data_IF_013725535488
#
_entry.id   IF_013725535488
#
_cell.length_a   1.000
_cell.length_b   1.000
_cell.length_c   1.000
_cell.angle_alpha   90.00
_cell.angle_beta   90.00
_cell.angle_gamma   90.00
#
_symmetry.space_group_name_H-M   'P 1'
#
loop_
_entity.id
_entity.type
_entity.pdbx_description
1 polymer ?
#
# COMPACT_ATOMS: atom_id res chain seq x y z
N UNK A 1 -11.05 -14.52 26.05
CA UNK A 1 -10.56 -13.78 25.13
C UNK A 1 -9.27 -15.06 24.54
N UNK A 2 -8.65 -15.42 25.31
CA UNK A 2 -8.13 -16.69 24.87
C UNK A 2 -8.45 -17.64 24.21
N UNK A 3 -9.57 -18.37 23.78
CA UNK A 3 -10.23 -19.32 22.75
C UNK A 3 -10.44 -18.36 21.54
N UNK A 4 -10.64 -16.91 21.55
CA UNK A 4 -10.64 -16.50 20.75
C UNK A 4 -9.43 -16.00 19.88
N UNK A 5 -8.34 -15.55 20.50
CA UNK A 5 -6.69 -15.55 20.17
C UNK A 5 -5.82 -17.21 19.48
N UNK A 6 -6.65 -17.65 19.83
CA UNK A 6 -6.18 -19.39 19.62
C UNK A 6 -6.45 -19.44 18.21
N UNK A 7 -7.99 -19.56 18.53
CA UNK A 7 -8.65 -20.31 17.09
C UNK A 7 -8.23 -19.12 16.05
N UNK A 8 -8.03 -17.93 16.19
CA UNK A 8 -7.79 -16.79 14.63
C UNK A 8 -6.18 -16.51 14.81
N UNK A 9 -5.33 -17.15 15.37
CA UNK A 9 -3.77 -17.31 15.10
C UNK A 9 -3.87 -19.08 14.29
N UNK A 10 -4.79 -20.25 14.37
CA UNK A 10 -4.86 -20.95 13.91
C UNK A 10 -5.31 -20.75 12.75
N UNK A 11 -6.44 -19.92 12.57
CA UNK A 11 -6.94 -19.19 11.11
C UNK A 11 -5.80 -19.26 10.22
N UNK A 12 -5.88 -18.15 11.00
CA UNK A 12 -4.33 -17.34 10.33
C UNK A 12 -3.03 -17.93 9.82
N UNK A 13 -2.51 -18.74 10.56
CA UNK A 13 -1.38 -19.77 10.41
C UNK A 13 -1.73 -20.78 9.58
N UNK A 14 -2.56 -21.31 9.55
CA UNK A 14 -3.16 -22.30 8.20
C UNK A 14 -3.71 -21.39 6.82
N UNK A 15 -3.92 -20.10 7.02
CA UNK A 15 -4.61 -19.46 6.09
C UNK A 15 -5.86 -20.46 5.28
N UNK A 16 -6.76 -20.31 6.25
CA UNK A 16 -7.87 -21.01 6.12
C UNK A 16 -9.33 -20.60 6.55
N UNK A 17 -10.31 -20.98 6.71
CA UNK A 17 -11.49 -20.88 7.49
C UNK A 17 -11.32 -21.97 8.34
N UNK A 18 -11.28 -21.34 10.06
CA UNK A 18 -11.33 -22.52 10.50
C UNK A 18 -12.96 -22.19 11.52
N UNK A 19 -13.67 -23.42 11.66
CA UNK A 19 -14.76 -23.76 12.36
C UNK A 19 -14.49 -24.35 13.98
N UNK A 20 -14.46 -23.68 14.74
CA UNK A 20 -14.89 -24.36 16.25
C UNK A 20 -16.16 -24.82 17.12
N UNK A 21 -15.97 -26.05 17.65
CA UNK A 21 -17.71 -25.82 18.11
C UNK A 21 -17.03 -26.35 19.26
N UNK A 22 -17.50 -25.49 20.07
CA UNK A 22 -17.50 -26.38 21.50
C UNK A 22 -18.43 -27.02 22.09
N UNK A 23 -18.58 -27.54 23.06
CA UNK A 23 -19.38 -28.52 23.92
C UNK A 23 -20.48 -27.09 24.87
N UNK A 24 -21.45 -27.44 24.62
CA UNK A 24 -22.41 -26.45 25.00
C UNK A 24 -23.65 -27.34 26.37
N UNK A 25 -24.64 -26.60 26.68
CA UNK A 25 -25.59 -26.81 27.72
C UNK A 25 -26.20 -28.55 27.47
N UNK A 26 -25.84 -29.45 28.66
CA UNK A 26 -26.41 -30.64 28.20
C UNK A 26 -25.19 -31.29 28.02
N UNK A 27 -24.56 -30.93 27.85
CA UNK A 27 -23.21 -31.93 27.48
C UNK A 27 -22.39 -32.70 28.77
N UNK A 28 -22.82 -32.03 29.78
CA UNK A 28 -22.72 -32.34 31.41
C UNK A 28 -23.62 -32.66 32.28
N UNK A 29 -23.41 -33.89 32.86
CA UNK A 29 -24.50 -33.96 33.87
C UNK A 29 -24.13 -34.04 35.29
N UNK A 30 -22.82 -33.50 35.20
CA UNK A 30 -22.10 -33.18 36.76
C UNK A 30 -21.26 -31.78 36.89
N UNK A 31 -20.35 -31.62 37.64
CA UNK A 31 -19.48 -30.39 37.92
C UNK A 31 -19.09 -29.56 36.65
N UNK A 32 -18.78 -30.22 35.52
CA UNK A 32 -18.38 -29.61 34.26
C UNK A 32 -19.25 -28.28 33.49
N UNK A 33 -19.16 -27.63 33.91
CA UNK A 33 -20.02 -26.50 32.32
C UNK A 33 -19.42 -25.94 31.74
N UNK A 34 -20.28 -26.33 30.19
CA UNK A 34 -19.20 -25.78 29.11
C UNK A 34 -19.90 -24.87 28.40
N UNK A 35 -18.97 -24.10 27.87
CA UNK A 35 -19.14 -22.38 27.59
C UNK A 35 -20.25 -22.29 25.96
N UNK A 36 -20.28 -23.87 25.42
CA UNK A 36 -21.14 -23.65 24.23
C UNK A 36 -20.57 -22.76 23.25
N UNK A 37 -19.22 -22.06 23.31
CA UNK A 37 -18.81 -20.79 22.41
C UNK A 37 -18.20 -21.05 21.00
N UNK A 38 -19.13 -21.50 19.78
CA UNK A 38 -18.77 -21.36 18.48
C UNK A 38 -17.68 -20.37 18.06
N UNK A 39 -17.03 -20.55 17.44
CA UNK A 39 -16.07 -19.46 16.58
C UNK A 39 -16.22 -20.21 14.68
N UNK A 40 -16.51 -19.02 14.33
CA UNK A 40 -15.89 -19.07 12.94
C UNK A 40 -14.97 -17.99 12.54
N UNK A 41 -13.73 -18.36 11.81
CA UNK A 41 -12.60 -17.66 11.76
C UNK A 41 -11.95 -17.62 10.49
N UNK A 42 -11.34 -16.73 9.54
CA UNK A 42 -11.22 -16.99 7.97
C UNK A 42 -9.84 -15.84 8.25
N UNK A 43 -8.48 -16.94 7.94
CA UNK A 43 -7.19 -15.83 7.71
C UNK A 43 -6.95 -14.74 8.87
N UNK A 44 -7.40 -15.45 9.91
CA UNK A 44 -7.22 -14.70 11.02
C UNK A 44 -7.94 -13.39 12.03
N UNK A 45 -9.11 -13.50 10.58
CA UNK A 45 -10.41 -12.62 11.26
C UNK A 45 -11.12 -13.35 11.87
N UNK A 46 -11.94 -13.17 13.22
CA UNK A 46 -13.24 -13.75 13.58
C UNK A 46 -14.19 -13.38 12.52
N UNK A 47 -15.38 -14.10 11.97
CA UNK A 47 -16.24 -13.42 11.08
C UNK A 47 -17.74 -13.67 11.93
N UNK A 48 -18.20 -15.03 12.82
CA UNK A 48 -19.23 -15.20 13.75
C UNK A 48 -18.66 -16.35 15.02
N UNK A 49 -19.43 -15.43 16.20
CA UNK A 49 -19.26 -16.01 17.24
C UNK A 49 -21.13 -16.41 17.88
N UNK A 50 -21.09 -17.34 18.74
CA UNK A 50 -22.14 -17.62 19.82
C UNK A 50 -22.18 -16.87 21.00
N UNK A 51 -22.93 -16.53 21.81
CA UNK A 51 -22.68 -16.11 23.27
C UNK A 51 -22.28 -17.15 24.40
N UNK A 52 -21.66 -16.82 25.31
CA UNK A 52 -21.37 -17.92 26.04
C UNK A 52 -22.53 -18.43 27.20
N UNK A 53 -22.82 -19.80 26.86
CA UNK A 53 -23.67 -20.47 28.10
C UNK A 53 -25.05 -19.96 27.55
N UNK A 54 -25.12 -20.07 26.39
CA UNK A 54 -26.16 -20.05 25.44
C UNK A 54 -25.96 -21.36 24.22
N UNK A 55 -26.77 -22.06 23.54
CA UNK A 55 -27.09 -22.84 22.92
C UNK A 55 -27.66 -21.98 21.52
N UNK A 56 -26.91 -22.02 20.61
CA UNK A 56 -26.62 -21.51 19.57
C UNK A 56 -26.06 -21.71 18.53
N UNK A 57 -26.23 -21.24 16.95
CA UNK A 57 -25.46 -21.18 16.35
C UNK A 57 -25.07 -19.79 15.20
N UNK A 58 -23.86 -20.05 14.92
CA UNK A 58 -22.84 -19.59 14.41
C UNK A 58 -23.03 -19.52 13.21
N UNK A 59 -23.68 -18.74 12.35
CA UNK A 59 -22.96 -18.77 10.87
C UNK A 59 -22.62 -17.45 9.93
N UNK A 60 -21.98 -17.82 8.65
CA UNK A 60 -21.34 -16.93 7.86
C UNK A 60 -21.37 -17.23 6.26
N UNK A 61 -20.77 -16.70 6.02
CA UNK A 61 -19.81 -16.72 4.64
C UNK A 61 -18.41 -16.85 4.28
N UNK A 62 -18.12 -17.60 3.73
CA UNK A 62 -16.27 -18.17 3.38
C UNK A 62 -16.15 -17.62 2.29
N UNK A 63 -15.03 -16.49 2.18
CA UNK A 63 -14.65 -16.36 0.60
C UNK A 63 -13.53 -17.07 0.41
N UNK A 64 -13.58 -18.57 -0.02
CA UNK A 64 -12.94 -19.54 -1.13
C UNK A 64 -11.71 -19.39 -1.62
N UNK A 65 -11.90 -17.64 -2.48
CA UNK A 65 -11.55 -17.73 -3.93
C UNK A 65 -10.19 -16.65 -2.78
N UNK A 66 -10.07 -16.23 -1.67
CA UNK A 66 -9.39 -15.25 -1.52
C UNK A 66 -8.23 -15.99 -0.24
N UNK A 67 -8.93 -17.10 0.23
CA UNK A 67 -7.85 -17.96 1.02
C UNK A 67 -6.98 -18.66 -0.07
N UNK A 68 -7.38 -19.33 -1.30
CA UNK A 68 -6.70 -19.69 -2.29
C UNK A 68 -5.32 -18.54 -2.79
N UNK A 69 -6.15 -17.84 -3.12
CA UNK A 69 -5.24 -16.51 -3.54
C UNK A 69 -3.97 -16.00 -2.15
N UNK A 70 -4.43 -15.94 -1.30
CA UNK A 70 -3.61 -15.96 0.17
C UNK A 70 -2.65 -17.26 -0.05
N UNK A 71 -2.70 -18.59 0.39
CA UNK A 71 -1.74 -19.54 0.14
C UNK A 71 -0.87 -20.03 -1.29
N UNK A 72 -1.20 -19.40 -2.25
CA UNK A 72 -0.65 -19.29 -3.52
C UNK A 72 0.90 -17.87 -2.94
N UNK A 73 0.00 -16.93 -2.54
CA UNK A 73 0.97 -16.46 -1.94
C UNK A 73 2.25 -16.57 -1.43
N UNK A 74 2.16 -18.09 -0.44
CA UNK A 74 2.35 -18.06 0.65
C UNK A 74 3.70 -19.56 0.46
N UNK A 75 4.74 -19.15 -0.12
CA UNK A 75 5.73 -20.37 -0.70
C UNK A 75 6.14 -21.68 0.61
N UNK A 76 6.14 -21.03 1.42
CA UNK A 76 6.17 -22.06 2.84
C UNK A 76 5.41 -23.76 2.50
N UNK A 77 3.98 -23.83 2.00
CA UNK A 77 3.06 -24.46 1.95
C UNK A 77 3.72 -25.82 1.21
N UNK A 78 3.92 -27.04 1.89
CA UNK A 78 4.43 -27.73 0.58
C UNK A 78 3.18 -28.11 -0.21
N UNK A 79 3.77 -28.40 -1.69
CA UNK A 79 2.55 -29.52 -2.49
C UNK A 79 2.43 -30.74 -1.96
N UNK A 80 0.89 -30.73 -2.10
CA UNK A 80 -0.28 -31.92 -1.27
C UNK A 80 0.05 -32.99 -2.01
N UNK A 81 0.63 -33.67 -1.74
CA UNK A 81 0.61 -35.15 -2.08
C UNK A 81 -0.43 -36.18 -2.23
N UNK A 82 -1.39 -36.12 -3.58
CA UNK A 82 -2.48 -36.19 -3.82
C UNK A 82 -2.73 -37.76 -3.67
N UNK A 83 -1.53 -38.81 -3.72
CA UNK A 83 -1.54 -40.07 -3.51
C UNK A 83 -2.41 -41.07 -2.34
N UNK A 84 -2.42 -40.35 -1.02
CA UNK A 84 -3.14 -40.97 -0.40
C UNK A 84 -4.21 -40.55 0.49
N UNK A 85 -5.23 -39.22 -0.27
CA UNK A 85 -6.26 -39.31 0.08
C UNK A 85 -7.57 -40.17 -0.45
N UNK A 86 -8.67 -40.57 -0.01
CA UNK A 86 -10.02 -40.63 -0.95
C UNK A 86 -10.38 -39.43 -0.89
N UNK A 87 -11.10 -39.38 -2.33
CA UNK A 87 -11.72 -38.19 -3.03
C UNK A 87 -13.36 -38.69 -3.28
N UNK A 88 -13.96 -38.47 -2.73
CA UNK A 88 -15.13 -38.20 -2.64
C UNK A 88 -15.92 -37.45 -3.23
N UNK A 89 -16.77 -37.24 -4.49
CA UNK A 89 -16.91 -36.64 -5.78
C UNK A 89 -18.50 -36.12 -5.10
N UNK A 90 -18.47 -34.66 -4.89
CA UNK A 90 -19.77 -34.23 -4.96
C UNK A 90 -19.96 -33.17 -6.01
N UNK A 91 -21.19 -32.95 -5.64
CA UNK A 91 -21.58 -31.23 -6.85
C UNK A 91 -22.95 -30.67 -5.98
N UNK A 92 -22.59 -29.46 -5.86
CA UNK A 92 -23.28 -28.19 -5.45
C UNK A 92 -24.27 -27.88 -6.56
N UNK A 93 -25.21 -27.29 -6.38
CA UNK A 93 -25.96 -26.45 -7.28
C UNK A 93 -25.83 -25.39 -6.72
N UNK A 94 -25.21 -24.24 -7.08
CA UNK A 94 -24.58 -23.17 -7.53
C UNK A 94 -26.02 -21.79 -7.09
N UNK A 95 -26.23 -21.29 -6.26
CA UNK A 95 -27.26 -20.14 -6.58
C UNK A 95 -26.69 -18.59 -6.38
N UNK A 96 -27.52 -17.72 -6.48
CA UNK A 96 -26.47 -16.55 -5.97
C UNK A 96 -27.40 -16.43 -4.70
N UNK A 97 -26.28 -16.04 -3.61
CA UNK A 97 -26.43 -16.17 -2.39
C UNK A 97 -26.26 -14.48 -2.21
N UNK A 98 -27.07 -13.92 -1.31
CA UNK A 98 -26.78 -12.50 -0.51
C UNK A 98 -26.05 -12.78 0.62
N UNK A 99 -24.96 -11.78 0.31
CA UNK A 99 -23.99 -11.77 1.30
C UNK A 99 -24.55 -11.19 2.30
N UNK A 100 -24.43 -11.75 3.32
CA UNK A 100 -24.56 -10.98 5.37
C UNK A 100 -23.18 -10.36 5.98
N UNK A 101 -22.28 -11.03 5.60
CA UNK A 101 -21.15 -10.41 6.33
C UNK A 101 -20.95 -9.05 5.54
N UNK A 102 -20.23 -8.38 6.77
CA UNK A 102 -20.02 -6.85 6.39
C UNK A 102 -18.67 -7.34 5.35
N UNK A 103 -18.40 -6.00 4.10
CA UNK A 103 -17.22 -6.25 3.52
C UNK A 103 -16.76 -5.18 3.82
N UNK A 104 -15.68 -4.42 4.43
CA UNK A 104 -15.40 -2.99 4.16
C UNK A 104 -14.95 -2.10 2.70
N UNK A 105 -15.97 -0.76 2.79
CA UNK A 105 -15.59 -0.04 1.85
C UNK A 105 -14.31 0.49 1.56
N UNK A 106 -13.52 0.47 2.44
CA UNK A 106 -12.18 0.96 2.79
C UNK A 106 -11.02 -0.12 3.68
N UNK A 107 -11.11 -1.17 2.56
CA UNK A 107 -10.06 -2.11 3.27
C UNK A 107 -8.22 -1.70 3.67
N UNK A 108 -8.23 -1.15 3.29
CA UNK A 108 -6.75 -0.28 3.66
C UNK A 108 -6.47 0.64 4.94
N UNK A 109 -7.94 1.44 5.12
CA UNK A 109 -7.63 2.16 6.25
C UNK A 109 -8.69 1.52 7.25
N UNK A 110 -7.89 1.72 8.57
CA UNK A 110 -7.56 1.29 9.81
C UNK A 110 -9.42 1.75 10.33
N UNK A 111 -10.13 1.47 11.04
CA UNK A 111 -11.20 2.23 11.31
C UNK A 111 -11.07 3.19 12.50
N UNK A 112 -10.40 2.90 13.43
CA UNK A 112 -9.65 3.82 14.75
C UNK A 112 -8.92 4.58 13.85
N UNK A 113 -9.16 5.93 14.53
CA UNK A 113 -7.95 6.91 14.10
C UNK A 113 -6.72 6.56 14.87
N UNK A 114 -6.62 5.87 16.21
CA UNK A 114 -5.09 5.76 16.60
C UNK A 114 -4.56 4.62 16.08
N UNK A 115 -5.25 3.56 15.61
CA UNK A 115 -4.66 2.20 14.68
C UNK A 115 -4.24 3.08 13.39
N UNK A 116 -4.70 4.12 12.83
CA UNK A 116 -4.51 4.90 11.89
C UNK A 116 -3.58 5.25 11.72
N UNK A 117 -3.08 6.67 12.86
CA UNK A 117 -2.07 7.07 13.12
C UNK A 117 -0.97 6.21 12.98
N UNK A 118 -0.65 5.09 13.84
CA UNK A 118 0.28 3.85 14.02
C UNK A 118 0.55 3.55 12.41
N UNK A 119 -0.64 2.84 11.61
CA UNK A 119 0.00 2.42 10.79
C UNK A 119 0.39 3.52 9.67
N UNK A 120 -0.01 4.73 9.70
CA UNK A 120 0.37 6.11 8.93
C UNK A 120 1.96 6.10 9.68
N UNK A 121 2.31 5.90 10.56
CA UNK A 121 3.76 6.09 10.93
C UNK A 121 4.75 5.12 10.62
N UNK A 122 3.97 3.75 10.45
CA UNK A 122 4.78 2.55 10.19
C UNK A 122 4.90 2.56 8.87
N UNK A 123 4.46 2.97 8.05
CA UNK A 123 4.49 3.26 6.64
C UNK A 123 5.80 3.98 6.43
N UNK A 124 5.29 5.59 6.74
CA UNK A 124 6.30 6.82 6.89
C UNK A 124 8.03 5.73 7.37
N UNK A 125 7.92 5.48 8.34
CA UNK A 125 8.88 5.02 8.86
C UNK A 125 9.72 3.51 7.82
N UNK A 126 8.99 2.70 7.53
CA UNK A 126 9.15 1.70 6.47
C UNK A 126 10.12 2.21 5.38
N UNK A 127 9.56 3.63 4.68
CA UNK A 127 9.43 4.23 3.43
C UNK A 127 11.02 4.43 3.85
N UNK A 128 11.29 5.48 4.80
CA UNK A 128 12.56 6.23 5.03
C UNK A 128 13.21 5.56 5.18
N UNK A 129 13.15 4.58 5.85
CA UNK A 129 14.37 3.13 6.50
C UNK A 129 14.98 2.46 4.61
N UNK A 130 14.07 2.42 4.04
CA UNK A 130 13.97 1.93 2.62
C UNK A 130 14.98 2.88 2.05
N UNK A 131 14.41 4.26 1.78
CA UNK A 131 15.26 5.27 1.16
C UNK A 131 16.65 5.70 1.80
N UNK A 132 16.59 5.67 3.14
CA UNK A 132 18.04 6.09 3.85
C UNK A 132 18.91 4.90 3.35
N UNK A 133 18.76 3.67 3.49
CA UNK A 133 19.74 2.35 2.81
C UNK A 133 20.25 2.59 1.94
N UNK A 134 19.44 2.79 0.76
CA UNK A 134 19.73 3.13 -0.60
C UNK A 134 20.89 4.27 -0.49
N UNK A 135 20.07 5.47 0.00
CA UNK A 135 21.06 6.85 -0.37
C UNK A 135 22.28 6.67 0.47
N UNK A 136 22.94 5.56 1.73
CA UNK A 136 23.44 5.16 2.29
C UNK A 136 24.54 4.52 1.27
N UNK A 137 23.98 3.26 0.71
CA UNK A 137 24.44 2.13 -0.13
C UNK A 137 25.63 2.26 -1.21
N UNK A 138 24.60 3.69 -2.22
CA UNK A 138 24.85 4.52 -3.37
C UNK A 138 25.92 5.49 -3.11
N UNK A 139 26.26 5.76 -1.67
CA UNK A 139 27.03 6.76 -1.47
C UNK A 139 26.61 8.57 -2.06
N UNK A 140 25.10 8.35 -2.26
CA UNK A 140 24.61 9.35 -3.10
C UNK A 140 24.49 10.75 -2.34
N UNK A 141 24.99 12.05 -2.77
CA UNK A 141 25.19 13.28 -1.90
C UNK A 141 24.22 13.60 -1.85
N UNK A 142 22.76 13.55 -2.83
CA UNK A 142 21.76 14.55 -3.09
C UNK A 142 20.44 13.76 -3.19
N UNK A 143 19.70 14.07 -3.09
CA UNK A 143 18.45 13.39 -3.44
C UNK A 143 16.98 14.63 -3.95
N UNK A 144 17.03 14.03 -5.24
CA UNK A 144 16.53 14.71 -6.19
C UNK A 144 15.62 14.73 -6.48
N UNK A 145 14.29 15.26 -6.10
CA UNK A 145 13.04 14.96 -6.69
C UNK A 145 12.34 16.38 -7.32
N UNK A 146 11.24 15.70 -8.42
CA UNK A 146 10.77 16.71 -8.99
C UNK A 146 9.30 17.04 -7.98
N UNK A 147 9.01 18.24 -7.61
CA UNK A 147 7.82 18.90 -6.62
C UNK A 147 7.01 19.53 -7.54
N UNK A 148 6.13 19.00 -7.78
CA UNK A 148 4.75 19.58 -8.08
C UNK A 148 3.84 19.89 -8.19
N UNK A 149 3.89 20.14 -6.09
CA UNK A 149 2.60 20.83 -5.09
C UNK A 149 1.68 19.80 -5.40
N UNK A 150 1.20 18.24 -5.74
CA UNK A 150 0.67 17.53 -5.87
C UNK A 150 0.78 16.57 -4.26
N UNK A 151 -0.05 15.83 -4.17
CA UNK A 151 0.17 14.64 -2.82
C UNK A 151 1.34 13.62 -2.89
N UNK A 152 1.63 13.01 -4.17
CA UNK A 152 2.69 12.06 -4.31
C UNK A 152 3.97 12.83 -4.02
N UNK A 153 4.19 13.76 -4.63
CA UNK A 153 5.37 14.42 -4.39
C UNK A 153 5.93 15.29 -3.09
N UNK A 154 4.72 15.59 -2.44
CA UNK A 154 5.05 16.04 -1.40
C UNK A 154 5.14 14.34 -0.17
N UNK A 155 4.42 13.39 -0.54
CA UNK A 155 4.58 12.23 0.08
C UNK A 155 6.11 11.93 0.09
N UNK A 156 6.39 11.82 -1.02
CA UNK A 156 8.15 11.30 -1.49
C UNK A 156 9.10 12.47 -0.75
N UNK A 157 8.87 13.68 -0.55
CA UNK A 157 9.78 14.81 -0.01
C UNK A 157 9.48 14.76 1.67
N UNK A 158 8.42 14.28 2.12
CA UNK A 158 8.26 13.91 3.56
C UNK A 158 9.11 12.75 3.85
N UNK A 159 9.06 11.60 2.89
CA UNK A 159 9.73 10.42 3.34
C UNK A 159 11.35 10.62 3.50
N UNK A 160 11.96 11.65 2.07
CA UNK A 160 13.00 11.88 2.10
C UNK A 160 13.40 13.01 3.25
N UNK A 161 12.80 13.68 3.61
CA UNK A 161 13.12 14.50 5.26
C UNK A 161 13.60 13.72 6.13
N UNK A 162 12.41 12.94 6.14
CA UNK A 162 12.98 11.71 7.65
C UNK A 162 13.86 10.89 7.07
N UNK A 163 14.19 10.45 5.84
CA UNK A 163 14.98 10.10 5.59
C UNK A 163 16.67 10.25 5.98
N UNK A 164 16.62 11.42 5.45
CA UNK A 164 17.85 12.51 5.70
C UNK A 164 18.33 12.84 7.24
N UNK A 165 17.06 12.68 8.09
CA UNK A 165 17.12 12.96 9.37
C UNK A 165 17.35 11.78 10.35
N UNK A 166 17.34 10.37 10.27
CA UNK A 166 17.43 9.10 9.86
C UNK A 166 19.24 8.67 9.49
N UNK A 167 19.86 9.32 8.59
CA UNK A 167 21.01 9.81 8.28
C UNK A 167 22.04 10.53 9.06
N UNK A 168 21.33 11.49 9.89
CA UNK A 168 22.11 12.17 10.44
C UNK A 168 22.85 13.87 9.76
N UNK A 169 21.78 13.38 7.86
CA UNK A 169 22.37 14.56 7.41
C UNK A 169 21.74 15.73 7.19
N UNK A 170 21.80 16.83 7.06
CA UNK A 170 20.73 18.13 6.68
C UNK A 170 19.64 17.99 5.52
N UNK A 171 18.47 18.25 6.00
CA UNK A 171 17.57 18.69 4.59
C UNK A 171 17.95 19.23 3.63
N UNK A 172 19.14 20.26 3.40
CA UNK A 172 19.65 20.87 2.06
C UNK A 172 20.44 19.83 1.24
N UNK A 173 20.32 19.04 1.91
CA UNK A 173 20.89 17.65 0.70
C UNK A 173 19.66 17.11 -0.24
N UNK A 174 18.77 16.98 0.10
CA UNK A 174 17.39 17.92 -1.09
C UNK A 174 17.37 18.39 -1.73
N UNK A 175 17.31 17.73 -3.01
CA UNK A 175 16.82 19.21 -4.07
C UNK A 175 15.75 19.05 -4.50
N UNK A 176 14.60 20.15 -4.14
CA UNK A 176 13.48 19.37 -4.79
C UNK A 176 13.36 20.71 -6.19
N UNK A 177 12.87 20.03 -7.04
CA UNK A 177 12.70 20.82 -8.69
C UNK A 177 11.63 21.25 -8.77
N UNK A 178 11.36 21.93 -9.12
CA UNK A 178 9.60 22.40 -9.82
C UNK A 178 9.72 22.68 -11.41
N UNK A 179 9.39 21.80 -12.22
CA UNK A 179 9.68 22.26 -13.71
C UNK A 179 7.94 22.84 -14.30
N UNK A 180 7.88 24.29 -14.34
CA UNK A 180 6.66 24.60 -14.92
C UNK A 180 6.60 24.52 -16.32
N UNK A 181 5.84 24.11 -17.29
CA UNK A 181 5.53 24.23 -18.44
C UNK A 181 3.96 24.49 -18.81
N UNK A 182 2.99 24.30 -19.97
CA UNK A 182 1.63 24.87 -20.26
C UNK A 182 1.05 24.51 -19.22
N UNK A 183 -0.06 24.75 -18.73
CA UNK A 183 -0.91 24.25 -17.82
C UNK A 183 -0.79 24.36 -16.73
N UNK A 184 1.03 25.00 -16.11
CA UNK A 184 1.17 24.99 -14.75
C UNK A 184 0.72 26.10 -14.25
N UNK A 185 -0.15 25.95 -12.89
CA UNK A 185 -1.09 27.03 -12.15
C UNK A 185 0.44 27.76 -11.17
N UNK A 186 -0.55 29.34 -10.80
CA UNK A 186 0.74 29.65 -9.66
C UNK A 186 0.54 29.25 -8.62
N UNK A 187 -0.76 28.42 -8.29
CA UNK A 187 -0.82 28.28 -6.82
C UNK A 187 -0.24 26.78 -6.67
N UNK A 188 -0.20 25.94 -7.91
CA UNK A 188 0.91 24.86 -7.61
C UNK A 188 2.38 25.47 -7.41
N UNK A 189 2.80 26.12 -7.82
CA UNK A 189 4.60 26.44 -8.01
C UNK A 189 4.34 27.24 -6.33
N UNK A 190 3.19 27.91 -6.25
CA UNK A 190 3.57 28.08 -4.82
C UNK A 190 3.48 27.62 -3.96
N UNK A 191 2.64 26.20 -3.91
CA UNK A 191 2.78 25.10 -2.61
C UNK A 191 3.92 24.57 -2.49
N UNK A 192 4.90 24.38 -4.01
CA UNK A 192 6.08 23.55 -3.96
C UNK A 192 7.20 24.55 -3.43
N UNK A 193 6.89 25.46 -3.48
CA UNK A 193 8.48 26.07 -3.23
C UNK A 193 7.86 26.56 -1.29
N UNK A 194 6.59 26.67 -1.11
CA UNK A 194 6.23 27.04 0.47
C UNK A 194 6.42 25.53 1.59
N UNK A 195 6.25 24.39 0.51
CA UNK A 195 6.39 23.60 1.18
C UNK A 195 8.37 22.87 0.89
N UNK A 196 9.06 23.20 0.19
CA UNK A 196 10.32 23.14 0.15
C UNK A 196 10.86 24.17 1.38
N UNK A 197 10.62 25.47 1.61
CA UNK A 197 10.89 26.56 2.31
C UNK A 197 10.27 25.61 4.03
N UNK A 198 9.50 25.22 4.14
CA UNK A 198 9.23 24.63 5.24
C UNK A 198 9.89 23.52 5.84
N UNK A 199 10.59 22.62 4.81
CA UNK A 199 11.16 21.76 5.95
C UNK A 199 12.77 22.10 5.12
N UNK A 200 12.93 23.28 4.73
CA UNK A 200 14.83 23.75 4.62
C UNK A 200 15.53 23.03 3.62
N UNK A 201 14.53 22.67 2.62
CA UNK A 201 15.28 21.51 1.64
C UNK A 201 15.46 22.84 0.43
N UNK A 202 16.60 22.60 0.13
CA UNK A 202 17.12 23.26 -1.28
C UNK A 202 15.90 22.95 -2.81
N UNK A 203 15.52 24.10 -3.30
CA UNK A 203 14.85 24.58 -4.27
C UNK A 203 15.17 25.25 -5.21
N UNK A 204 14.82 24.44 -6.42
CA UNK A 204 15.17 24.85 -8.13
C UNK A 204 13.93 25.36 -8.98
N UNK A 205 13.58 25.92 -9.16
CA UNK A 205 12.76 26.43 -10.65
C UNK A 205 13.63 26.39 -12.03
N UNK A 206 13.05 25.11 -13.20
CA UNK A 206 13.67 24.91 -14.30
C UNK A 206 12.38 24.88 -15.50
N UNK A 207 12.06 25.81 -15.91
CA UNK A 207 11.53 26.55 -17.38
C UNK A 207 11.48 25.22 -18.30
N UNK A 208 10.75 24.42 -18.66
CA UNK A 208 10.98 23.21 -19.56
C UNK A 208 10.35 23.83 -21.05
N UNK A 209 9.60 25.10 -21.01
CA UNK A 209 8.25 25.47 -21.85
C UNK A 209 9.58 25.11 -23.19
N UNK A 210 10.87 26.13 -23.48
CA UNK A 210 11.46 26.17 -24.47
C UNK A 210 12.16 24.38 -25.44
N UNK A 211 12.57 24.06 -24.36
CA UNK A 211 13.07 22.39 -24.50
C UNK A 211 11.63 21.45 -25.46
N UNK A 212 10.32 21.60 -24.17
CA UNK A 212 9.31 21.32 -25.17
C UNK A 212 9.22 21.56 -26.46
N UNK A 213 9.18 23.02 -26.40
CA UNK A 213 8.43 23.66 -28.22
C UNK A 213 9.39 23.38 -28.99
N UNK A 214 11.05 22.90 -28.71
CA UNK A 214 12.06 22.48 -29.08
C UNK A 214 11.69 21.19 -29.83
N UNK A 215 11.70 20.41 -29.15
CA UNK A 215 11.48 18.86 -29.29
C UNK A 215 9.72 18.74 -30.18
N UNK A 216 8.66 19.40 -30.02
CA UNK A 216 7.54 19.57 -30.67
C UNK A 216 8.41 20.17 -32.01
N UNK A 217 8.62 20.90 -32.41
CA UNK A 217 9.28 21.02 -33.94
C UNK A 217 9.97 20.23 -34.48
N UNK A 218 10.98 19.19 -33.81
CA UNK A 218 12.08 18.70 -34.20
C UNK A 218 10.87 17.20 -34.43
N UNK A 219 9.95 16.98 -33.76
CA UNK A 219 8.92 15.59 -34.02
C UNK A 219 7.91 16.08 -34.78
N UNK A 220 7.72 17.49 -35.57
CA UNK A 220 6.49 17.71 -36.17
C UNK A 220 4.63 17.66 -35.57
N UNK A 221 5.09 17.63 -34.22
CA UNK A 221 3.54 18.20 -33.23
C UNK A 221 3.29 19.50 -33.50
N UNK A 222 1.71 19.76 -33.78
CA UNK A 222 1.10 20.82 -33.41
C UNK A 222 1.42 20.83 -31.96
N UNK A 223 1.82 22.19 -31.52
CA UNK A 223 1.57 22.44 -30.02
C UNK A 223 -0.02 23.30 -29.63
N UNK A 224 -1.14 23.00 -30.54
CA UNK A 224 -2.26 23.19 -30.20
C UNK A 224 -3.15 21.75 -30.17
N UNK A 225 -2.25 20.61 -30.47
CA UNK A 225 -3.30 18.95 -30.86
C UNK A 225 -2.42 18.28 -28.77
N UNK A 226 -3.58 18.77 -28.21
CA UNK A 226 -3.53 18.41 -26.53
C UNK A 226 -4.15 16.63 -26.17
N UNK A 227 -2.97 16.06 -27.01
CA UNK A 227 -3.33 14.76 -27.30
C UNK A 227 -1.71 13.46 -26.31
N UNK A 228 -1.72 12.36 -26.31
CA UNK A 228 -0.86 12.17 -25.79
C UNK A 228 0.34 12.44 -26.11
N UNK A 229 0.90 12.50 -27.08
CA UNK A 229 1.91 12.97 -27.67
C UNK A 229 2.80 14.15 -26.51
N UNK A 230 1.36 15.06 -26.60
CA UNK A 230 1.50 16.67 -25.73
C UNK A 230 2.18 16.62 -24.41
N UNK A 231 1.40 15.20 -24.08
CA UNK A 231 1.54 15.07 -22.20
C UNK A 231 2.58 14.64 -22.13
N UNK A 232 2.58 13.68 -23.16
CA UNK A 232 4.12 12.68 -22.93
C UNK A 232 5.38 13.60 -23.29
N UNK A 233 5.67 14.29 -23.94
CA UNK A 233 6.96 15.08 -24.24
C UNK A 233 7.02 15.71 -23.00
N UNK A 234 6.37 16.28 -22.41
CA UNK A 234 6.47 17.42 -21.09
C UNK A 234 6.78 16.20 -20.06
N UNK A 235 6.56 15.05 -20.04
CA UNK A 235 6.72 14.15 -18.78
C UNK A 235 8.10 13.75 -18.80
N UNK A 236 8.80 13.27 -19.96
CA UNK A 236 9.52 12.86 -20.48
C UNK A 236 10.69 13.73 -20.02
N UNK A 237 10.58 14.86 -20.37
CA UNK A 237 11.46 16.08 -20.26
C UNK A 237 12.01 16.98 -18.93
N UNK A 238 10.62 16.87 -18.14
CA UNK A 238 10.73 16.27 -16.45
C UNK A 238 11.84 15.45 -16.16
N UNK A 239 11.41 14.22 -16.57
CA UNK A 239 12.56 13.27 -16.16
C UNK A 239 13.81 13.28 -16.60
N UNK A 240 14.07 13.76 -18.01
CA UNK A 240 15.46 14.23 -18.40
C UNK A 240 16.18 15.43 -17.05
N UNK A 241 15.62 16.88 -16.76
CA UNK A 241 16.09 17.67 -16.26
C UNK A 241 16.52 17.17 -14.97
N UNK A 242 15.62 15.63 -14.39
CA UNK A 242 16.01 15.48 -13.03
C UNK A 242 16.97 14.42 -13.08
N UNK A 243 17.27 13.30 -13.71
CA UNK A 243 18.36 12.50 -13.69
C UNK A 243 19.48 13.58 -14.20
N UNK A 244 19.45 14.03 -14.85
CA UNK A 244 20.60 15.29 -15.24
C UNK A 244 21.30 16.42 -13.92
N UNK A 245 20.37 16.59 -13.16
CA UNK A 245 20.62 17.27 -12.15
C UNK A 245 21.08 16.22 -11.13
N UNK A 246 20.75 14.94 -10.91
CA UNK A 246 20.78 13.68 -10.10
C UNK A 246 22.39 13.86 -10.10
N UNK A 247 22.43 13.80 -11.78
CA UNK A 247 24.27 13.12 -12.04
C UNK A 247 24.87 14.80 -11.66
N UNK A 248 24.76 15.24 -11.89
CA UNK A 248 25.53 16.84 -11.46
C UNK A 248 25.64 17.68 -10.13
N UNK A 249 24.82 16.62 -9.23
CA UNK A 249 25.28 16.95 -7.90
C UNK A 249 25.42 15.65 -6.67
N UNK A 250 25.81 14.75 -8.09
CA UNK A 250 25.92 13.14 -7.45
C UNK A 250 25.31 12.24 -6.61
N UNK A 251 24.10 12.08 -7.22
CA UNK A 251 22.73 12.38 -6.12
C UNK A 251 21.90 10.71 -6.81
N UNK A 252 20.56 10.89 -6.38
CA UNK A 252 19.63 9.90 -7.02
C UNK A 252 18.11 10.76 -7.35
N UNK A 253 17.47 10.77 -8.28
CA UNK A 253 16.23 10.74 -8.78
C UNK A 253 15.19 9.83 -7.62
N UNK A 254 14.72 10.82 -6.92
CA UNK A 254 13.76 10.09 -5.70
C UNK A 254 12.12 9.63 -6.94
N UNK A 255 11.84 9.27 -7.01
CA UNK A 255 10.39 8.66 -7.56
C UNK A 255 9.49 9.10 -6.55
N UNK A 256 8.05 9.36 -7.49
CA UNK A 256 6.74 9.45 -6.35
C UNK A 256 5.51 8.95 -7.12
N UNK A 257 6.34 7.49 -8.02
CA UNK A 257 5.37 6.94 -8.59
C UNK A 257 4.55 5.96 -7.61
N UNK A 258 3.26 5.54 -7.95
CA UNK A 258 2.41 4.49 -6.99
C UNK A 258 1.98 3.20 -7.42
N UNK A 259 1.36 2.55 -6.99
CA UNK A 259 0.62 0.88 -7.22
C UNK A 259 -0.20 1.21 -8.43
N UNK A 260 -0.90 2.90 -8.52
CA UNK A 260 -1.88 3.03 -9.58
C UNK A 260 -1.22 3.15 -11.41
N UNK A 261 0.48 3.61 -10.88
CA UNK A 261 0.78 3.93 -12.11
C UNK A 261 1.44 2.37 -12.74
N UNK A 262 2.04 1.84 -11.62
CA UNK A 262 2.48 0.34 -11.91
C UNK A 262 1.59 -0.77 -12.62
N UNK A 263 -0.15 -0.17 -11.78
CA UNK A 263 -0.84 -1.21 -12.18
C UNK A 263 -1.10 -0.81 -13.84
N UNK A 264 -1.20 -0.06 -14.26
CA UNK A 264 -2.15 1.16 -14.98
C UNK A 264 -1.24 1.55 -16.65
N UNK A 265 0.26 1.86 -15.86
CA UNK A 265 1.10 2.06 -16.91
C UNK A 265 1.08 3.87 -17.28
#
# INVERSE_FOLDING_TARGET
EYRRSLVRAQSARLCCAYLYADAGEGESTTDMVFAGHNLICENGALLAETRLFQNGMAITEIDLARLVFERQRITSFPAARDKEYLKIPFSLRLSQTRLTRPVSPYPFIPASDDDRRERCEEILSMQAAGLSRRLAHTHAKTAVIGLSGGLDSTLALLVAVRAMKKLGRPTSDILAVTMPCFGTTHRTKSNAQRLAEAYGVSFRQVDITAAVNQHFADIGQDPQKLDVTYENCQARERTQVLMDLANQNGGLVIGTGDLSELALG
#
